data_IF_696827474345
#
_entry.id   IF_696827474345
#
_cell.length_a   1.000
_cell.length_b   1.000
_cell.length_c   1.000
_cell.angle_alpha   90.00
_cell.angle_beta   90.00
_cell.angle_gamma   90.00
#
_symmetry.space_group_name_H-M   'P 1'
#
loop_
_entity.id
_entity.type
_entity.pdbx_description
1 polymer ?
2 non-polymer ?
3 non-polymer ?
4 water ?
#
# COMPACT_ATOMS: atom_id res chain seq x y z
N UNK A 2 -4.53 13.22 -13.23
CA UNK A 2 -5.66 13.41 -12.27
C UNK A 2 -5.90 12.11 -11.50
N UNK A 3 -5.48 12.04 -10.24
CA UNK A 3 -5.75 10.91 -9.32
C UNK A 3 -7.26 10.75 -9.16
N UNK A 4 -7.73 9.50 -9.06
CA UNK A 4 -9.11 9.11 -8.66
C UNK A 4 -9.02 7.96 -7.66
N UNK A 5 -9.84 7.99 -6.60
CA UNK A 5 -9.87 6.95 -5.53
C UNK A 5 -10.11 5.59 -6.19
N UNK A 6 -9.41 4.56 -5.71
CA UNK A 6 -9.60 3.14 -6.12
C UNK A 6 -10.82 2.55 -5.41
N UNK A 7 -11.69 1.87 -6.17
CA UNK A 7 -12.83 1.08 -5.66
C UNK A 7 -12.31 -0.26 -5.15
N UNK A 8 -13.15 -1.02 -4.44
CA UNK A 8 -12.90 -2.43 -4.04
C UNK A 8 -12.59 -3.27 -5.28
N UNK A 9 -13.29 -3.02 -6.40
CA UNK A 9 -13.07 -3.73 -7.68
C UNK A 9 -11.71 -3.36 -8.26
N UNK A 10 -11.34 -2.07 -8.23
CA UNK A 10 -10.00 -1.61 -8.70
C UNK A 10 -8.92 -2.39 -7.92
N UNK A 11 -9.04 -2.48 -6.59
CA UNK A 11 -8.04 -3.12 -5.69
C UNK A 11 -7.94 -4.63 -5.98
N UNK A 12 -9.07 -5.33 -6.11
CA UNK A 12 -9.11 -6.78 -6.42
C UNK A 12 -8.32 -7.06 -7.71
N UNK A 13 -8.52 -6.23 -8.73
CA UNK A 13 -7.85 -6.33 -10.06
C UNK A 13 -6.34 -6.12 -9.89
N UNK A 14 -5.94 -5.06 -9.18
CA UNK A 14 -4.51 -4.74 -8.92
C UNK A 14 -3.83 -5.91 -8.20
N UNK A 15 -4.48 -6.50 -7.20
CA UNK A 15 -3.91 -7.65 -6.45
C UNK A 15 -3.68 -8.81 -7.43
N UNK A 16 -4.68 -9.10 -8.27
CA UNK A 16 -4.63 -10.18 -9.29
C UNK A 16 -3.46 -9.92 -10.25
N UNK A 17 -3.35 -8.69 -10.75
CA UNK A 17 -2.30 -8.27 -11.71
C UNK A 17 -0.93 -8.44 -11.05
N UNK A 18 -0.78 -8.03 -9.79
CA UNK A 18 0.50 -8.10 -9.04
C UNK A 18 0.88 -9.57 -8.80
N UNK A 19 -0.07 -10.43 -8.42
CA UNK A 19 0.18 -11.88 -8.20
C UNK A 19 0.75 -12.47 -9.49
N UNK A 20 0.12 -12.17 -10.63
CA UNK A 20 0.54 -12.66 -11.98
C UNK A 20 1.94 -12.13 -12.34
N UNK A 21 2.13 -10.82 -12.30
CA UNK A 21 3.35 -10.15 -12.83
C UNK A 21 4.55 -10.46 -11.93
N UNK A 22 4.35 -10.67 -10.62
CA UNK A 22 5.46 -11.02 -9.69
C UNK A 22 5.57 -12.54 -9.54
N UNK A 23 4.69 -13.31 -10.19
CA UNK A 23 4.67 -14.80 -10.08
C UNK A 23 4.64 -15.18 -8.59
N UNK A 24 3.70 -14.62 -7.84
CA UNK A 24 3.56 -14.85 -6.37
C UNK A 24 3.08 -16.28 -6.17
N UNK A 25 3.79 -17.12 -5.38
CA UNK A 25 3.36 -18.50 -5.15
C UNK A 25 2.00 -18.59 -4.43
N UNK A 26 1.29 -19.69 -4.68
CA UNK A 26 -0.08 -19.97 -4.18
C UNK A 26 -0.16 -19.76 -2.66
N UNK A 27 0.87 -20.15 -1.91
CA UNK A 27 0.85 -20.12 -0.42
C UNK A 27 0.88 -18.67 0.08
N UNK A 28 1.53 -17.76 -0.66
CA UNK A 28 1.54 -16.31 -0.34
C UNK A 28 0.16 -15.71 -0.62
N UNK A 29 -0.46 -16.07 -1.75
CA UNK A 29 -1.81 -15.58 -2.16
C UNK A 29 -2.82 -15.93 -1.05
N UNK A 30 -2.69 -17.11 -0.43
CA UNK A 30 -3.62 -17.56 0.63
C UNK A 30 -3.35 -16.76 1.91
N UNK A 31 -2.08 -16.45 2.21
CA UNK A 31 -1.70 -15.59 3.35
C UNK A 31 -2.33 -14.20 3.17
N UNK A 32 -2.13 -13.58 2.00
CA UNK A 32 -2.61 -12.21 1.71
C UNK A 32 -4.13 -12.15 1.85
N UNK A 33 -4.82 -13.19 1.36
CA UNK A 33 -6.30 -13.33 1.40
C UNK A 33 -6.79 -13.18 2.85
N UNK A 34 -6.03 -13.70 3.81
CA UNK A 34 -6.35 -13.68 5.27
C UNK A 34 -5.61 -12.53 5.96
N UNK A 35 -5.17 -11.53 5.19
CA UNK A 35 -4.45 -10.32 5.68
C UNK A 35 -3.23 -10.69 6.54
N UNK A 36 -2.48 -11.71 6.11
CA UNK A 36 -1.17 -12.10 6.67
C UNK A 36 -0.09 -11.69 5.67
N UNK A 37 0.84 -10.83 6.09
CA UNK A 37 1.89 -10.23 5.22
C UNK A 37 3.25 -10.50 5.86
N UNK A 38 3.91 -11.62 5.52
CA UNK A 38 5.25 -11.92 6.03
C UNK A 38 6.25 -10.82 5.67
N UNK A 39 7.29 -10.62 6.49
CA UNK A 39 8.28 -9.53 6.26
C UNK A 39 9.45 -10.11 5.47
N UNK A 40 9.16 -10.49 4.22
CA UNK A 40 10.14 -10.98 3.22
C UNK A 40 9.90 -10.20 1.93
N UNK A 41 10.88 -10.22 1.03
CA UNK A 41 10.88 -9.42 -0.22
C UNK A 41 9.69 -9.80 -1.11
N UNK A 42 9.28 -11.07 -1.12
CA UNK A 42 8.10 -11.54 -1.88
C UNK A 42 6.92 -10.65 -1.51
N UNK A 43 6.62 -10.53 -0.21
CA UNK A 43 5.47 -9.76 0.31
C UNK A 43 5.68 -8.26 0.10
N UNK A 44 6.86 -7.75 0.44
CA UNK A 44 7.17 -6.30 0.39
C UNK A 44 7.01 -5.78 -1.04
N UNK A 45 7.55 -6.49 -2.04
CA UNK A 45 7.45 -6.08 -3.46
C UNK A 45 6.00 -6.22 -3.95
N UNK A 46 5.23 -7.19 -3.43
CA UNK A 46 3.78 -7.32 -3.73
C UNK A 46 3.07 -6.05 -3.27
N UNK A 47 3.34 -5.61 -2.04
CA UNK A 47 2.68 -4.40 -1.47
C UNK A 47 3.09 -3.17 -2.29
N UNK A 48 4.37 -3.07 -2.66
CA UNK A 48 4.83 -1.95 -3.52
C UNK A 48 4.03 -1.94 -4.83
N UNK A 49 3.92 -3.09 -5.48
CA UNK A 49 3.19 -3.27 -6.76
C UNK A 49 1.75 -2.77 -6.63
N UNK A 50 1.05 -3.18 -5.57
CA UNK A 50 -0.38 -2.80 -5.33
C UNK A 50 -0.44 -1.28 -5.15
N UNK A 51 0.44 -0.71 -4.32
CA UNK A 51 0.48 0.74 -4.01
C UNK A 51 0.83 1.52 -5.29
N UNK A 52 1.72 0.98 -6.13
CA UNK A 52 2.09 1.58 -7.43
C UNK A 52 0.82 1.73 -8.28
N UNK A 53 0.07 0.63 -8.41
CA UNK A 53 -1.13 0.53 -9.29
C UNK A 53 -2.22 1.47 -8.77
N UNK A 54 -2.30 1.67 -7.46
CA UNK A 54 -3.30 2.57 -6.82
C UNK A 54 -2.85 4.03 -6.84
N UNK A 55 -1.67 4.32 -7.39
CA UNK A 55 -1.02 5.67 -7.41
C UNK A 55 -0.89 6.20 -5.98
N UNK A 56 -0.51 5.33 -5.04
CA UNK A 56 -0.29 5.72 -3.62
C UNK A 56 1.20 5.77 -3.31
N UNK A 57 2.04 5.24 -4.19
CA UNK A 57 3.50 5.12 -3.95
C UNK A 57 4.23 5.22 -5.29
N UNK A 58 5.28 6.03 -5.31
CA UNK A 58 6.22 6.14 -6.44
C UNK A 58 7.58 5.61 -5.96
N UNK A 59 8.24 4.78 -6.76
CA UNK A 59 9.50 4.10 -6.36
C UNK A 59 10.60 5.13 -6.07
N UNK A 60 10.54 6.33 -6.67
CA UNK A 60 11.57 7.38 -6.46
C UNK A 60 11.07 8.39 -5.42
N UNK A 61 9.86 8.94 -5.58
CA UNK A 61 9.30 10.00 -4.69
C UNK A 61 8.76 9.41 -3.38
N UNK A 62 8.36 8.14 -3.36
CA UNK A 62 7.84 7.48 -2.15
C UNK A 62 6.33 7.61 -2.02
N UNK A 63 5.78 7.62 -0.79
CA UNK A 63 4.34 7.78 -0.57
C UNK A 63 3.80 9.07 -1.21
N UNK A 64 2.68 8.97 -1.91
CA UNK A 64 2.00 10.11 -2.58
C UNK A 64 0.92 10.61 -1.62
N UNK A 65 1.26 11.61 -0.82
CA UNK A 65 0.55 11.95 0.45
C UNK A 65 -0.90 12.35 0.14
N UNK A 66 -1.12 13.29 -0.78
CA UNK A 66 -2.50 13.78 -1.06
C UNK A 66 -3.34 12.62 -1.59
N UNK A 67 -2.79 11.79 -2.48
CA UNK A 67 -3.48 10.60 -3.03
C UNK A 67 -3.86 9.66 -1.88
N UNK A 68 -2.94 9.42 -0.94
CA UNK A 68 -3.20 8.57 0.24
C UNK A 68 -4.34 9.15 1.08
N UNK A 69 -4.39 10.47 1.26
CA UNK A 69 -5.45 11.09 2.10
C UNK A 69 -6.82 10.80 1.47
N UNK A 70 -6.95 11.00 0.16
CA UNK A 70 -8.21 10.79 -0.60
C UNK A 70 -8.62 9.31 -0.50
N UNK A 71 -7.66 8.39 -0.61
CA UNK A 71 -7.95 6.93 -0.59
C UNK A 71 -8.37 6.47 0.81
N UNK A 72 -7.67 6.93 1.85
CA UNK A 72 -7.69 6.31 3.21
C UNK A 72 -8.72 6.97 4.13
N UNK A 73 -9.22 8.16 3.77
CA UNK A 73 -10.04 8.99 4.68
C UNK A 73 -11.32 8.22 5.03
N UNK A 74 -12.02 7.69 4.01
CA UNK A 74 -13.28 6.93 4.19
C UNK A 74 -14.24 7.72 5.10
N UNK A 75 -14.53 8.97 4.76
CA UNK A 75 -15.50 9.81 5.49
C UNK A 75 -14.98 10.33 6.83
N UNK A 76 -13.67 10.29 7.05
CA UNK A 76 -13.03 10.93 8.23
C UNK A 76 -12.57 12.32 7.82
N UNK A 77 -12.16 13.14 8.78
CA UNK A 77 -11.71 14.53 8.54
C UNK A 77 -10.41 14.51 7.72
N UNK A 78 -10.34 15.25 6.61
CA UNK A 78 -9.21 15.18 5.65
C UNK A 78 -7.91 15.64 6.33
N UNK A 79 -7.99 16.64 7.21
CA UNK A 79 -6.80 17.21 7.91
C UNK A 79 -6.28 16.20 8.94
N UNK A 80 -7.18 15.53 9.66
CA UNK A 80 -6.83 14.47 10.64
C UNK A 80 -6.10 13.33 9.92
N UNK A 81 -6.66 12.88 8.80
CA UNK A 81 -6.09 11.75 8.02
C UNK A 81 -4.72 12.17 7.47
N UNK A 82 -4.60 13.41 6.98
CA UNK A 82 -3.31 13.93 6.45
C UNK A 82 -2.26 13.88 7.56
N UNK A 83 -2.60 14.30 8.78
CA UNK A 83 -1.66 14.31 9.93
C UNK A 83 -1.18 12.87 10.18
N UNK A 84 -2.11 11.91 10.15
CA UNK A 84 -1.82 10.47 10.38
C UNK A 84 -0.91 9.97 9.25
N UNK A 85 -1.25 10.27 8.00
CA UNK A 85 -0.46 9.82 6.82
C UNK A 85 0.97 10.36 6.95
N UNK A 86 1.14 11.65 7.24
CA UNK A 86 2.47 12.31 7.28
C UNK A 86 3.36 11.63 8.33
N UNK A 87 2.78 11.15 9.43
CA UNK A 87 3.53 10.46 10.51
C UNK A 87 4.13 9.15 9.97
N UNK A 88 3.52 8.56 8.94
CA UNK A 88 3.90 7.27 8.31
C UNK A 88 4.82 7.48 7.11
N UNK A 89 4.99 8.72 6.66
CA UNK A 89 5.82 9.05 5.47
C UNK A 89 7.23 9.38 5.96
N UNK A 90 8.23 8.71 5.36
CA UNK A 90 9.67 8.84 5.69
C UNK A 90 10.51 8.80 4.40
N UNK A 91 11.81 9.03 4.53
CA UNK A 91 12.80 8.94 3.43
C UNK A 91 13.06 7.47 3.10
N UNK A 92 13.63 7.23 1.93
CA UNK A 92 14.03 5.88 1.45
C UNK A 92 15.38 5.52 2.09
N UNK A 93 15.44 5.42 3.41
CA UNK A 93 16.74 5.42 4.14
C UNK A 93 17.55 4.17 3.78
N UNK A 94 16.91 3.03 3.50
CA UNK A 94 17.67 1.79 3.14
C UNK A 94 17.62 1.53 1.63
N UNK A 95 17.32 2.56 0.83
CA UNK A 95 17.51 2.56 -0.65
C UNK A 95 16.84 1.33 -1.26
N UNK A 96 15.56 1.11 -0.95
CA UNK A 96 14.85 -0.12 -1.36
C UNK A 96 13.36 0.20 -1.44
N UNK A 97 12.82 0.36 -2.65
CA UNK A 97 11.43 0.83 -2.85
C UNK A 97 10.46 -0.21 -2.29
N UNK A 98 10.79 -1.51 -2.37
CA UNK A 98 9.93 -2.56 -1.77
C UNK A 98 9.88 -2.38 -0.25
N UNK A 99 11.04 -2.25 0.41
CA UNK A 99 11.12 -2.05 1.88
C UNK A 99 10.35 -0.78 2.25
N UNK A 100 10.54 0.28 1.47
CA UNK A 100 9.96 1.63 1.69
C UNK A 100 8.44 1.55 1.68
N UNK A 101 7.86 0.98 0.62
CA UNK A 101 6.39 0.89 0.44
C UNK A 101 5.79 0.07 1.58
N UNK A 102 6.45 -1.05 1.94
CA UNK A 102 5.98 -1.96 3.00
C UNK A 102 5.97 -1.26 4.36
N UNK A 103 7.01 -0.47 4.66
CA UNK A 103 7.16 0.26 5.94
C UNK A 103 5.95 1.19 6.11
N UNK A 104 5.60 1.92 5.06
CA UNK A 104 4.44 2.84 5.08
C UNK A 104 3.16 2.07 5.35
N UNK A 105 2.98 0.95 4.65
CA UNK A 105 1.81 0.05 4.77
C UNK A 105 1.67 -0.42 6.22
N UNK A 106 2.75 -0.90 6.83
CA UNK A 106 2.73 -1.38 8.24
C UNK A 106 2.35 -0.22 9.16
N UNK A 107 2.82 1.00 8.88
CA UNK A 107 2.46 2.21 9.65
C UNK A 107 0.96 2.50 9.47
N UNK A 108 0.44 2.45 8.24
CA UNK A 108 -1.01 2.70 7.97
C UNK A 108 -1.85 1.69 8.77
N UNK A 109 -1.49 0.40 8.70
CA UNK A 109 -2.18 -0.70 9.43
C UNK A 109 -2.21 -0.42 10.94
N UNK A 110 -1.06 -0.08 11.52
CA UNK A 110 -0.91 0.22 12.97
C UNK A 110 -1.92 1.29 13.38
N UNK A 111 -2.23 2.22 12.47
CA UNK A 111 -3.09 3.41 12.72
C UNK A 111 -4.49 3.20 12.13
N UNK A 112 -4.85 1.95 11.83
CA UNK A 112 -6.20 1.52 11.40
C UNK A 112 -6.64 2.30 10.15
N UNK A 113 -5.72 2.62 9.25
CA UNK A 113 -6.03 3.23 7.92
C UNK A 113 -6.09 2.09 6.90
N UNK A 114 -7.30 1.77 6.41
CA UNK A 114 -7.58 0.74 5.38
C UNK A 114 -7.71 1.40 4.01
N UNK A 115 -7.30 0.71 2.94
CA UNK A 115 -7.44 1.17 1.53
C UNK A 115 -8.93 1.24 1.17
N UNK A 116 -9.70 0.23 1.62
CA UNK A 116 -11.18 0.11 1.49
C UNK A 116 -11.78 0.14 2.90
N UNK A 117 -12.87 0.89 3.08
CA UNK A 117 -13.54 1.16 4.39
C UNK A 117 -13.43 -0.07 5.30
X LIG B 1 15.01 -7.13 1.27
X LIG C 1 -17.94 -4.72 -11.71
X LIG D 1 -15.02 4.57 1.45
X LIG E 1 -3.25 -4.75 0.06
#
# INVERSE_FOLDING_TARGET
MEFTVSTTEDLQRYRTECVSSLNIPADYVEKFKKWEFPEDDTTMCYIKCVFNKMQLFDDTEGPLVDNLVHQLAHGRDAEEVRTEVLKCVDKNTDNNACHWAFRGFKCFQKNNLSLIKASIKKD
CD CD
CD CD
CD CD
CL CL
#
